data_IF_609771307424
#
_entry.id   IF_609771307424
#
_cell.length_a   1.000
_cell.length_b   1.000
_cell.length_c   1.000
_cell.angle_alpha   90.00
_cell.angle_beta   90.00
_cell.angle_gamma   90.00
#
_symmetry.space_group_name_H-M   'P 1'
#
loop_
_entity.id
_entity.type
_entity.pdbx_description
1 polymer ?
#
# COMPACT_ATOMS: atom_id res chain seq x y z
N UNK A 1 -21.10 -14.63 38.46
CA UNK A 1 -19.72 -14.64 38.23
C UNK A 1 -19.69 -13.20 37.76
N UNK A 2 -19.14 -11.93 37.97
CA UNK A 2 -19.47 -10.99 37.09
C UNK A 2 -18.24 -10.73 36.40
N UNK A 3 -17.90 -10.95 34.79
CA UNK A 3 -17.08 -10.98 34.07
C UNK A 3 -16.16 -9.04 33.90
N UNK A 4 -15.28 -9.58 34.18
CA UNK A 4 -14.08 -8.50 34.21
C UNK A 4 -13.40 -8.03 33.13
N UNK A 5 -14.29 -6.99 32.65
CA UNK A 5 -14.04 -6.62 31.26
C UNK A 5 -12.42 -5.41 31.30
N UNK A 6 -11.19 -5.87 31.48
CA UNK A 6 -10.39 -5.39 31.28
C UNK A 6 -9.78 -4.97 29.50
N UNK A 7 -10.71 -4.22 28.68
CA UNK A 7 -10.12 -3.90 28.43
C UNK A 7 -9.25 -2.49 28.17
N UNK A 8 -8.01 -3.37 28.24
CA UNK A 8 -6.51 -2.25 28.46
C UNK A 8 -6.37 -1.98 26.95
N UNK A 9 -7.02 -0.79 26.84
CA UNK A 9 -6.61 0.11 25.28
C UNK A 9 -4.94 0.24 25.17
N UNK A 10 -4.53 -0.50 24.50
CA UNK A 10 -2.98 0.30 24.03
C UNK A 10 -2.87 1.47 24.20
N UNK A 11 -1.58 2.35 24.97
CA UNK A 11 -1.33 3.58 24.86
C UNK A 11 -0.92 3.30 22.82
N UNK A 12 -1.88 4.24 22.39
CA UNK A 12 -1.23 4.79 20.94
C UNK A 12 -0.15 5.60 21.36
N UNK A 13 0.87 5.41 20.65
CA UNK A 13 2.55 5.68 20.70
C UNK A 13 2.73 6.40 18.90
N UNK A 14 2.22 7.75 19.09
CA UNK A 14 2.99 8.36 17.58
C UNK A 14 4.57 8.11 17.27
N UNK A 15 4.81 7.13 16.37
CA UNK A 15 6.35 7.53 15.75
C UNK A 15 6.91 8.85 15.41
N UNK A 16 7.97 9.57 15.80
CA UNK A 16 8.46 10.56 15.45
C UNK A 16 8.89 10.44 13.86
N UNK A 17 8.80 11.75 13.49
CA UNK A 17 9.41 11.66 11.99
C UNK A 17 10.53 11.15 11.46
N UNK A 18 11.93 11.83 12.59
CA UNK A 18 12.64 10.81 12.18
C UNK A 18 13.42 9.40 12.73
N UNK A 19 11.96 8.76 12.96
CA UNK A 19 12.24 7.51 12.90
C UNK A 19 11.34 6.82 12.07
N UNK A 20 10.43 7.46 11.62
CA UNK A 20 9.66 7.16 9.89
C UNK A 20 10.88 7.45 9.02
N UNK A 21 11.49 7.88 9.14
CA UNK A 21 12.49 8.39 8.18
C UNK A 21 13.61 7.13 7.92
N UNK A 22 14.45 7.04 8.97
CA UNK A 22 15.08 6.36 9.74
C UNK A 22 14.31 4.66 9.13
N UNK A 23 13.51 4.60 9.10
CA UNK A 23 12.32 2.92 9.02
C UNK A 23 12.69 3.24 7.36
N UNK A 24 11.91 4.11 6.45
CA UNK A 24 12.00 3.92 5.14
C UNK A 24 13.62 3.87 5.05
N UNK A 25 14.88 4.64 5.16
CA UNK A 25 16.24 3.82 5.12
C UNK A 25 16.23 2.28 4.90
N UNK A 26 16.47 2.12 6.21
CA UNK A 26 16.74 0.26 6.59
C UNK A 26 15.70 -0.34 5.32
N UNK A 27 14.39 0.15 4.93
CA UNK A 27 13.72 -1.03 4.69
C UNK A 27 14.12 -1.21 3.13
N UNK A 28 13.99 0.09 2.31
CA UNK A 28 13.87 0.53 0.98
C UNK A 28 15.67 0.34 0.61
N UNK A 29 16.66 0.71 1.19
CA UNK A 29 17.57 1.70 0.99
C UNK A 29 18.98 0.54 1.42
N UNK A 30 18.72 -0.20 2.32
CA UNK A 30 19.53 -1.41 3.07
C UNK A 30 18.82 -2.66 3.40
N UNK A 31 17.40 -3.01 2.31
CA UNK A 31 17.41 -3.68 2.44
C UNK A 31 16.56 -4.77 3.69
N UNK A 32 16.56 -4.19 4.64
CA UNK A 32 16.31 -4.75 5.81
C UNK A 32 14.60 -5.58 5.55
N UNK A 33 13.97 -6.23 6.28
CA UNK A 33 12.86 -6.96 6.39
C UNK A 33 12.30 -5.78 7.36
N UNK A 34 10.76 -5.61 7.58
CA UNK A 34 9.93 -4.68 8.13
C UNK A 34 9.90 -5.08 9.80
N UNK A 35 10.21 -6.14 9.82
CA UNK A 35 10.55 -6.65 11.27
C UNK A 35 11.67 -6.47 11.70
N UNK A 36 12.83 -6.60 10.83
CA UNK A 36 14.44 -6.25 11.45
C UNK A 36 14.63 -4.95 11.63
N UNK A 37 13.73 -4.19 10.66
CA UNK A 37 14.04 -2.56 10.81
C UNK A 37 13.13 -1.99 12.22
N UNK A 38 11.92 -2.56 12.28
CA UNK A 38 11.52 -1.98 13.26
C UNK A 38 11.75 -2.63 15.24
N UNK A 39 12.40 -3.46 14.82
CA UNK A 39 13.84 -4.06 15.95
C UNK A 39 14.60 -3.50 16.25
N UNK A 40 15.47 -3.22 14.87
CA UNK A 40 16.34 -2.13 15.40
C UNK A 40 16.35 -0.19 16.00
N UNK A 41 15.41 0.36 15.44
CA UNK A 41 14.95 1.33 15.94
C UNK A 41 14.06 1.31 17.12
N UNK A 42 13.71 0.15 17.89
CA UNK A 42 12.66 -0.36 18.80
C UNK A 42 11.06 0.17 18.62
N UNK A 43 10.78 0.54 17.55
CA UNK A 43 9.91 0.73 17.00
C UNK A 43 8.13 -0.56 16.75
N UNK A 44 7.18 -0.20 17.50
CA UNK A 44 5.94 -1.30 17.27
C UNK A 44 6.52 -2.02 15.61
N UNK A 45 6.12 -3.07 15.31
CA UNK A 45 5.95 -3.60 14.07
C UNK A 45 4.93 -3.11 13.42
N UNK A 46 3.43 -3.49 14.42
CA UNK A 46 2.65 -2.70 13.62
C UNK A 46 2.53 -1.09 13.10
N UNK A 47 2.99 -0.36 14.04
CA UNK A 47 3.46 0.75 13.26
C UNK A 47 3.90 0.70 12.08
N UNK A 48 5.11 0.30 12.59
CA UNK A 48 6.25 0.10 11.27
C UNK A 48 6.05 0.06 9.83
N UNK A 49 4.75 -1.45 9.90
CA UNK A 49 4.17 -2.03 8.87
C UNK A 49 3.38 -0.79 8.18
N UNK A 50 2.85 -0.18 8.97
CA UNK A 50 1.62 0.52 8.71
C UNK A 50 2.29 1.34 7.85
N UNK A 51 3.40 1.98 8.18
CA UNK A 51 3.72 3.30 8.06
C UNK A 51 5.26 3.27 6.46
N UNK A 52 5.15 1.85 6.77
CA UNK A 52 5.87 0.96 4.76
C UNK A 52 4.83 1.10 4.15
N UNK A 53 3.69 0.67 4.59
CA UNK A 53 2.33 0.44 3.70
C UNK A 53 2.30 1.48 3.08
N UNK A 54 2.15 3.02 4.10
CA UNK A 54 1.19 4.60 3.70
C UNK A 54 2.63 4.47 2.27
N UNK A 55 3.76 4.80 2.69
CA UNK A 55 4.95 5.26 1.88
C UNK A 55 4.57 4.27 0.88
N UNK A 56 4.80 3.21 0.33
CA UNK A 56 4.49 2.44 -0.58
C UNK A 56 3.05 2.77 -1.56
N UNK A 57 1.50 3.18 -0.99
CA UNK A 57 0.89 3.50 -1.18
C UNK A 57 0.89 5.61 -1.87
N UNK A 58 1.68 6.12 -1.42
CA UNK A 58 2.17 7.03 -1.38
C UNK A 58 2.66 7.59 -3.08
N UNK A 59 3.82 6.64 -3.07
CA UNK A 59 4.39 6.60 -4.46
C UNK A 59 3.99 5.97 -5.69
N UNK A 60 3.29 4.86 -5.22
CA UNK A 60 2.36 4.61 -6.31
C UNK A 60 1.50 5.54 -6.82
N UNK A 61 0.58 6.07 -5.94
CA UNK A 61 -0.12 7.59 -6.22
C UNK A 61 0.53 8.51 -6.92
N UNK A 62 2.13 9.01 -6.72
CA UNK A 62 2.62 9.84 -7.80
C UNK A 62 2.78 9.10 -8.91
N UNK A 63 2.92 8.37 -9.01
CA UNK A 63 3.91 7.71 -10.42
C UNK A 63 1.81 7.55 -11.20
N UNK A 64 0.92 7.77 -10.65
CA UNK A 64 -0.16 7.25 -11.27
C UNK A 64 -0.79 8.20 -12.13
N UNK A 65 -0.40 8.63 -13.30
CA UNK A 65 -1.17 9.56 -14.35
C UNK A 65 -2.68 8.73 -14.40
N UNK A 66 -3.93 10.07 -14.20
CA UNK A 66 -4.53 9.29 -14.31
C UNK A 66 -4.93 9.92 -16.23
N UNK A 67 -5.31 8.63 -16.69
CA UNK A 67 -6.15 9.37 -18.29
C UNK A 67 -7.07 10.01 -18.29
N UNK A 68 -7.99 10.28 -17.01
CA UNK A 68 -8.92 11.05 -17.22
C UNK A 68 -9.59 11.48 -15.82
N UNK A 69 -9.80 12.98 -15.41
CA UNK A 69 -10.40 13.62 -14.30
C UNK A 69 -11.65 13.20 -13.91
N UNK A 70 -12.52 12.56 -15.04
CA UNK A 70 -13.84 11.85 -14.96
C UNK A 70 -13.72 10.58 -13.66
N UNK A 71 -14.70 10.62 -12.83
CA UNK A 71 -14.50 9.68 -12.30
C UNK A 71 -15.23 8.17 -13.03
N UNK A 72 -14.28 6.93 -12.37
CA UNK A 72 -15.27 5.59 -13.44
C UNK A 72 -16.51 5.96 -13.42
N UNK A 73 -17.17 5.19 -14.49
CA UNK A 73 -18.42 5.12 -14.37
C UNK A 73 -19.04 3.77 -14.38
N UNK A 74 -19.98 3.02 -13.97
CA UNK A 74 -19.91 1.72 -14.01
C UNK A 74 -21.47 2.00 -14.56
N UNK A 75 -20.87 1.33 -15.86
CA UNK A 75 -21.79 0.87 -16.80
C UNK A 75 -22.36 -0.49 -16.98
N UNK A 76 -23.96 -1.15 -17.41
CA UNK A 76 -23.83 -2.44 -17.47
C UNK A 76 -22.88 -2.92 -18.56
N UNK A 77 -23.18 -3.62 -18.46
CA UNK A 77 -22.27 -4.87 -19.49
C UNK A 77 -22.72 -5.02 -20.60
N UNK A 78 -22.52 -4.21 -21.72
CA UNK A 78 -23.64 -4.38 -23.08
C UNK A 78 -23.11 -5.37 -23.30
N UNK A 79 -23.98 -6.02 -24.37
CA UNK A 79 -23.56 -7.50 -25.15
C UNK A 79 -22.69 -7.13 -26.16
N UNK A 80 -21.40 -6.21 -26.41
CA UNK A 80 -21.03 -6.07 -27.31
C UNK A 80 -19.57 -6.52 -27.56
N UNK A 81 -18.45 -6.42 -28.38
CA UNK A 81 -17.54 -6.99 -28.23
C UNK A 81 -16.39 -5.57 -27.81
N UNK A 82 -15.94 -5.67 -26.45
CA UNK A 82 -14.86 -5.00 -26.01
C UNK A 82 -13.39 -5.46 -26.36
N UNK A 83 -12.49 -4.78 -26.77
CA UNK A 83 -10.98 -4.91 -26.25
C UNK A 83 -10.54 -4.70 -25.32
N UNK A 84 -10.20 -5.80 -24.31
CA UNK A 84 -10.05 -4.87 -22.81
C UNK A 84 -8.16 -5.19 -22.78
N UNK A 85 -7.44 -3.92 -22.29
CA UNK A 85 -5.94 -3.90 -22.65
C UNK A 85 -6.00 -4.45 -21.05
N UNK A 86 -5.33 -5.24 -20.84
CA UNK A 86 -4.46 -5.53 -19.32
C UNK A 86 -3.36 -5.67 -19.12
N UNK A 87 -2.93 -4.40 -18.31
CA UNK A 87 -1.43 -3.78 -17.71
C UNK A 87 -1.40 -4.41 -16.72
N UNK A 88 0.16 -5.06 -16.62
CA UNK A 88 0.43 -5.54 -15.65
C UNK A 88 1.84 -4.89 -14.93
N UNK A 89 1.35 -4.31 -13.59
CA UNK A 89 2.66 -3.43 -12.77
C UNK A 89 3.75 -4.27 -11.88
N UNK A 90 4.61 -3.98 -11.51
CA UNK A 90 5.57 -4.20 -9.90
C UNK A 90 5.93 -2.45 -10.07
N UNK A 91 5.61 -2.50 -8.71
CA UNK A 91 6.11 -0.98 -7.89
C UNK A 91 5.78 0.13 -8.65
N UNK A 92 4.65 -0.19 -9.79
CA UNK A 92 4.16 1.35 -10.70
C UNK A 92 4.97 1.32 -11.85
N UNK A 93 5.97 0.51 -12.24
CA UNK A 93 6.54 0.15 -13.56
C UNK A 93 5.48 -1.00 -14.15
N UNK A 94 5.33 -0.98 -15.57
CA UNK A 94 4.67 -1.28 -16.40
C UNK A 94 5.55 -2.98 -16.85
N UNK A 95 5.24 -3.36 -16.81
CA UNK A 95 5.75 -4.92 -16.92
C UNK A 95 5.41 -5.89 -17.91
N UNK A 96 4.02 -5.78 -18.38
CA UNK A 96 3.21 -6.58 -19.29
C UNK A 96 1.93 -5.73 -20.08
N UNK A 97 2.14 -5.80 -21.07
CA UNK A 97 0.06 -5.79 -21.87
C UNK A 97 0.04 -6.78 -22.60
N UNK A 98 -1.46 -6.98 -22.41
CA UNK A 98 -1.42 -7.62 -23.17
C UNK A 98 -3.55 -7.09 -23.89
N UNK A 99 -3.94 -6.97 -24.69
CA UNK A 99 -5.45 -7.14 -25.46
C UNK A 99 -5.63 -8.35 -25.31
N UNK A 100 -7.18 -8.20 -25.14
CA UNK A 100 -8.49 -9.29 -25.04
C UNK A 100 -9.35 -9.45 -25.58
N UNK A 101 -9.78 -9.78 -26.18
CA UNK A 101 -11.35 -9.25 -26.99
C UNK A 101 -12.07 -10.36 -26.36
N UNK A 102 -13.34 -9.69 -25.76
CA UNK A 102 -14.46 -10.76 -25.20
C UNK A 102 -15.28 -10.91 -26.65
N UNK A 103 -15.74 -12.09 -26.97
CA UNK A 103 -16.17 -12.24 -27.73
C UNK A 103 -18.12 -12.41 -27.18
#
# INVERSE_FOLDING_TARGET
MPKQQFQSKRPYYKISQQNKDALKTLVFHQGFSIKQAAHTLSINYTSAKTTILQFRKSQKRRNVKYLSMKPCLVKEASKYKYSLKIISQTGGVKVDEKDYCLR
#
